data_IF_422589592500
#
_entry.id   IF_422589592500
#
_cell.length_a   1.000
_cell.length_b   1.000
_cell.length_c   1.000
_cell.angle_alpha   90.00
_cell.angle_beta   90.00
_cell.angle_gamma   90.00
#
_symmetry.space_group_name_H-M   'P 1'
#
loop_
_entity.id
_entity.type
_entity.pdbx_description
1 polymer ?
#
# COMPACT_ATOMS: atom_id res chain seq x y z
N UNK A 1 12.56 -10.72 15.79
CA UNK A 1 12.20 -10.04 15.34
C UNK A 1 12.06 -9.04 14.15
N UNK A 2 11.73 -9.03 14.41
CA UNK A 2 11.29 -8.99 13.22
C UNK A 2 12.12 -7.86 13.05
N UNK A 3 12.95 -7.90 13.30
CA UNK A 3 13.03 -6.61 12.26
C UNK A 3 12.34 -5.72 12.09
N UNK A 4 11.00 -5.71 11.74
CA UNK A 4 10.37 -4.64 10.83
C UNK A 4 10.65 -3.23 12.04
N UNK A 5 11.44 -2.37 11.10
CA UNK A 5 11.60 -0.71 12.10
C UNK A 5 10.19 -0.34 12.03
N UNK A 6 9.37 -0.64 11.32
CA UNK A 6 8.13 0.38 11.18
C UNK A 6 7.17 -0.41 12.56
N UNK A 7 6.66 0.67 13.08
CA UNK A 7 5.77 0.61 14.21
C UNK A 7 4.44 0.67 14.03
N UNK A 8 3.60 -0.81 14.07
CA UNK A 8 2.68 -1.28 13.31
C UNK A 8 1.36 -0.40 14.09
N UNK A 9 1.48 0.04 15.43
CA UNK A 9 0.77 0.61 15.87
C UNK A 9 0.40 2.46 15.58
N UNK A 10 1.55 2.73 14.61
CA UNK A 10 1.71 3.75 14.20
C UNK A 10 1.08 3.53 12.68
N UNK A 11 0.88 2.39 11.86
CA UNK A 11 0.40 2.46 10.72
C UNK A 11 -1.43 1.95 11.27
N UNK A 12 -1.46 1.17 11.83
CA UNK A 12 -2.35 1.06 12.36
C UNK A 12 -3.83 2.40 12.43
N UNK A 13 -2.92 2.94 13.82
CA UNK A 13 -3.33 4.46 13.77
C UNK A 13 -3.79 5.21 12.50
N UNK A 14 -3.25 5.59 11.43
CA UNK A 14 -3.59 5.96 10.33
C UNK A 14 -4.65 5.32 9.24
N UNK A 15 -4.63 4.21 9.61
CA UNK A 15 -5.21 3.47 8.76
C UNK A 15 -6.95 3.76 9.46
N UNK A 16 -7.11 3.70 10.87
CA UNK A 16 -8.23 3.60 11.74
C UNK A 16 -8.91 5.09 11.38
N UNK A 17 -7.79 6.04 11.25
CA UNK A 17 -8.15 7.88 11.46
C UNK A 17 -8.87 7.84 9.24
N UNK A 18 -7.92 7.14 8.50
CA UNK A 18 -8.68 7.52 7.31
C UNK A 18 -9.69 6.42 7.12
N UNK A 19 -10.03 5.43 7.62
CA UNK A 19 -11.43 4.64 7.69
C UNK A 19 -12.33 5.66 8.44
N UNK A 20 -11.85 6.11 9.45
CA UNK A 20 -13.18 6.56 10.68
C UNK A 20 -14.04 7.24 8.93
N UNK A 21 -12.65 8.58 8.56
CA UNK A 21 -13.16 9.63 7.58
C UNK A 21 -14.50 9.07 6.42
N UNK A 22 -13.79 7.74 6.07
CA UNK A 22 -14.50 7.63 5.00
C UNK A 22 -15.98 6.64 5.39
N UNK A 23 -15.94 6.10 6.33
CA UNK A 23 -17.36 5.62 7.07
C UNK A 23 -18.44 7.08 7.36
N UNK A 24 -17.46 8.03 7.92
CA UNK A 24 -18.36 8.77 8.02
C UNK A 24 -19.05 9.74 7.33
N UNK A 25 -18.39 9.62 6.01
CA UNK A 25 -18.82 9.99 4.48
C UNK A 25 -19.82 9.35 4.31
N UNK A 26 -19.82 8.18 4.02
CA UNK A 26 -20.31 7.26 3.84
C UNK A 26 -21.99 7.90 4.44
N UNK A 27 -22.18 8.29 5.72
CA UNK A 27 -23.16 8.77 6.98
C UNK A 27 -24.51 7.35 6.82
N UNK A 28 -23.58 6.87 7.25
CA UNK A 28 -24.63 5.46 7.88
C UNK A 28 -24.80 4.65 7.14
N UNK A 29 -24.26 4.76 5.45
CA UNK A 29 -24.52 3.69 4.48
C UNK A 29 -23.56 2.99 4.25
N UNK A 30 -23.73 1.76 3.98
CA UNK A 30 -22.82 0.39 3.35
C UNK A 30 -21.87 1.11 2.45
N UNK A 31 -20.22 0.44 2.47
CA UNK A 31 -19.43 0.60 1.19
C UNK A 31 -20.09 -0.24 0.15
N UNK A 32 -19.56 0.27 -1.13
CA UNK A 32 -20.43 -0.74 -2.47
C UNK A 32 -18.96 -2.15 -1.79
N UNK A 33 -19.02 -2.72 -3.07
CA UNK A 33 -18.42 -4.14 -2.88
C UNK A 33 -17.07 -3.38 -3.28
N UNK A 34 -15.94 -4.41 -2.75
CA UNK A 34 -14.25 -4.30 -3.23
C UNK A 34 -13.99 -3.61 -1.86
N UNK A 35 -14.60 -3.05 -0.73
CA UNK A 35 -13.86 -2.25 0.50
C UNK A 35 -11.90 -2.62 0.45
N UNK A 36 -12.10 -3.97 0.28
CA UNK A 36 -10.46 -4.53 0.97
C UNK A 36 -9.88 -4.15 0.10
N UNK A 37 -10.23 -4.60 -1.29
CA UNK A 37 -9.11 -4.03 -2.62
C UNK A 37 -8.92 -2.66 -2.48
N UNK A 38 -9.76 -1.55 -2.43
CA UNK A 38 -9.81 -0.61 -2.48
C UNK A 38 -8.95 0.00 -1.10
N UNK A 39 -9.16 -0.90 -0.29
CA UNK A 39 -8.17 0.07 1.19
C UNK A 39 -6.75 -0.66 0.40
N UNK A 40 -6.19 -2.08 0.39
CA UNK A 40 -5.25 -2.61 -0.49
C UNK A 40 -4.43 -1.32 -1.52
N UNK A 41 -5.69 -1.23 -2.16
CA UNK A 41 -4.65 -0.52 -3.34
C UNK A 41 -3.90 0.80 -3.31
N UNK A 42 -5.22 1.53 -2.24
CA UNK A 42 -4.70 2.42 -1.38
C UNK A 42 -3.19 2.38 -1.02
N UNK A 43 -2.74 1.54 -0.28
CA UNK A 43 -1.58 1.11 0.52
C UNK A 43 -0.49 0.86 -0.37
N UNK A 44 -0.86 0.07 -1.49
CA UNK A 44 -0.23 -0.47 -2.28
C UNK A 44 0.51 0.58 -3.07
N UNK A 45 -0.03 1.96 -3.70
CA UNK A 45 0.26 2.93 -4.39
C UNK A 45 1.74 3.42 -3.64
N UNK A 46 1.23 4.11 -2.81
CA UNK A 46 2.49 4.68 -2.48
C UNK A 46 3.69 3.82 -2.02
N UNK A 47 3.66 2.64 -1.77
CA UNK A 47 4.29 1.67 -0.93
C UNK A 47 5.54 1.22 -2.24
N UNK A 48 4.72 0.60 -3.32
CA UNK A 48 5.91 0.78 -4.55
C UNK A 48 6.19 1.97 -4.97
N UNK A 49 6.04 2.80 -5.26
CA UNK A 49 6.38 4.20 -5.11
C UNK A 49 7.74 4.96 -4.50
N UNK A 50 6.96 4.87 -3.44
CA UNK A 50 8.37 4.97 -2.25
C UNK A 50 9.63 4.06 -2.51
N UNK A 51 9.09 2.55 -2.49
CA UNK A 51 10.46 1.52 -2.26
C UNK A 51 11.46 1.87 -3.78
N UNK A 52 10.60 1.89 -4.93
CA UNK A 52 11.21 2.69 -6.03
C UNK A 52 12.21 3.88 -5.97
N UNK A 53 11.84 4.98 -5.51
CA UNK A 53 12.60 5.71 -5.08
C UNK A 53 13.59 5.56 -4.21
N UNK A 54 13.06 4.67 -3.40
CA UNK A 54 14.58 4.40 -2.59
C UNK A 54 16.01 3.42 -3.10
N UNK A 55 15.35 3.39 -4.22
CA UNK A 55 16.93 2.15 -4.41
C UNK A 55 16.73 2.85 -6.09
N UNK A 56 16.68 3.95 -6.35
CA UNK A 56 16.66 4.63 -7.26
C UNK A 56 15.87 4.40 -9.03
N UNK A 57 15.08 3.45 -8.76
CA UNK A 57 14.09 3.16 -9.68
C UNK A 57 14.81 1.40 -10.36
N UNK A 58 15.59 0.87 -10.03
CA UNK A 58 16.05 -0.56 -9.56
C UNK A 58 14.80 -1.33 -9.80
N UNK A 59 14.46 -1.83 -10.41
CA UNK A 59 13.18 -2.89 -9.99
C UNK A 59 13.73 -4.37 -9.03
N UNK A 60 15.03 -4.76 -9.45
CA UNK A 60 15.01 -5.83 -8.97
C UNK A 60 15.31 -6.30 -7.37
N UNK A 61 15.83 -4.64 -7.07
CA UNK A 61 16.54 -4.33 -5.77
C UNK A 61 15.05 -3.89 -5.11
N UNK A 62 13.90 -3.45 -5.49
CA UNK A 62 12.97 -2.83 -5.52
C UNK A 62 12.32 -4.05 -4.40
N UNK A 63 11.91 -5.33 -5.48
CA UNK A 63 11.38 -6.34 -5.32
C UNK A 63 12.20 -7.28 -4.43
N UNK A 64 13.14 -7.10 -4.16
CA UNK A 64 13.94 -7.64 -3.14
C UNK A 64 13.28 -6.88 -1.65
N UNK A 65 13.73 -5.56 -1.52
CA UNK A 65 13.39 -4.75 -0.40
C UNK A 65 11.93 -5.06 -0.15
N UNK A 66 11.03 -5.48 -1.34
CA UNK A 66 9.46 -5.86 -0.78
C UNK A 66 9.37 -6.89 -0.25
N UNK A 67 10.21 -7.62 -0.73
CA UNK A 67 10.17 -9.56 -0.28
C UNK A 67 9.13 -9.80 -1.51
N UNK A 68 9.08 -9.51 -2.81
CA UNK A 68 8.43 -9.72 -3.71
C UNK A 68 8.75 -10.52 -4.59
N UNK A 69 8.28 -10.56 -5.52
CA UNK A 69 9.05 -10.88 -7.18
C UNK A 69 8.74 -10.31 -8.10
N UNK A 70 10.43 -10.18 -9.11
CA UNK A 70 9.72 -8.97 -9.65
C UNK A 70 8.92 -8.67 -10.92
N UNK A 71 8.53 -10.06 -11.20
CA UNK A 71 7.45 -10.09 -12.17
C UNK A 71 5.87 -9.49 -11.85
N UNK A 72 5.95 -10.00 -9.91
CA UNK A 72 4.56 -9.52 -9.45
C UNK A 72 4.75 -8.28 -9.12
N UNK A 73 6.03 -7.35 -8.87
CA UNK A 73 6.45 -6.12 -8.97
C UNK A 73 5.82 -5.21 -10.22
N UNK A 74 6.40 -5.97 -11.18
CA UNK A 74 6.25 -4.88 -12.50
C UNK A 74 4.38 -5.57 -12.69
N UNK A 75 3.44 -6.30 -12.20
CA UNK A 75 2.51 -5.79 -12.23
C UNK A 75 1.60 -5.03 -11.78
N UNK A 76 2.67 -5.02 -10.29
CA UNK A 76 1.74 -3.67 -9.45
C UNK A 76 2.39 -2.79 -9.87
N UNK A 77 3.17 -1.92 -10.51
CA UNK A 77 3.33 -0.94 -11.13
C UNK A 77 2.16 -0.65 -12.20
N UNK A 78 2.06 -1.75 -12.96
CA UNK A 78 0.86 -1.27 -13.97
C UNK A 78 -0.04 -0.96 -13.18
N UNK A 79 -0.54 -1.55 -12.64
CA UNK A 79 -1.70 -2.14 -11.88
C UNK A 79 -2.04 -0.22 -11.47
N UNK A 80 -0.93 0.10 -10.77
CA UNK A 80 -0.99 1.16 -10.00
C UNK A 80 -0.76 2.69 -10.78
N UNK A 81 -0.09 2.38 -12.00
CA UNK A 81 0.41 3.31 -13.17
C UNK A 81 1.54 3.97 -12.71
N UNK A 82 2.30 3.06 -11.95
CA UNK A 82 4.28 3.50 -11.25
C UNK A 82 5.01 3.36 -12.49
N UNK A 83 5.91 4.24 -12.73
CA UNK A 83 6.84 4.01 -13.32
C UNK A 83 8.31 3.63 -13.31
#
# INVERSE_FOLDING_TARGET
>A
MSECAINENEMARYVRLALTEYFSDLDGEEPGCGLYDMVMNCVEKPLVEMVLEQVGGNQSRAAAMLGINRNTLRKKMMQHGVE
#
